data_IF_249031707785
#
_entry.id   IF_249031707785
#
_cell.length_a   1.000
_cell.length_b   1.000
_cell.length_c   1.000
_cell.angle_alpha   90.00
_cell.angle_beta   90.00
_cell.angle_gamma   90.00
#
_symmetry.space_group_name_H-M   'P 1'
#
loop_
_entity.id
_entity.type
_entity.pdbx_description
1 polymer ?
#
# COMPACT_ATOMS: atom_id res chain seq x y z
N UNK A 1 19.02 33.47 4.27
CA UNK A 1 18.24 33.67 3.32
C UNK A 1 16.72 33.24 3.20
N UNK A 2 16.86 32.22 2.49
CA UNK A 2 15.27 31.47 2.63
C UNK A 2 14.63 31.17 3.67
N UNK A 3 14.70 31.51 4.76
CA UNK A 3 14.24 31.53 6.18
C UNK A 3 13.47 32.77 6.27
N UNK A 4 14.55 33.89 6.13
CA UNK A 4 14.01 35.31 6.31
C UNK A 4 13.14 35.53 5.31
N UNK A 5 13.45 35.24 4.18
CA UNK A 5 12.12 35.67 3.19
C UNK A 5 10.91 34.97 3.42
N UNK A 6 10.86 33.68 3.75
CA UNK A 6 9.60 32.95 4.33
C UNK A 6 8.46 34.00 5.46
N UNK A 7 9.55 34.23 6.31
CA UNK A 7 9.02 34.81 7.70
C UNK A 7 8.10 36.52 6.83
N UNK A 8 9.48 36.86 6.05
CA UNK A 8 8.88 38.25 5.87
C UNK A 8 7.44 38.02 4.94
N UNK A 9 7.64 37.66 3.90
CA UNK A 9 6.87 36.93 2.92
C UNK A 9 5.09 36.51 4.08
N UNK A 10 5.13 36.00 4.55
CA UNK A 10 4.28 34.50 5.34
C UNK A 10 4.16 35.39 6.41
N UNK A 11 4.93 35.66 7.57
CA UNK A 11 4.88 35.96 8.82
C UNK A 11 3.71 37.20 9.23
N UNK A 12 3.05 37.90 8.18
CA UNK A 12 2.01 38.44 8.98
C UNK A 12 0.61 37.53 8.42
N UNK A 13 0.53 36.70 7.72
CA UNK A 13 -0.85 36.01 7.33
C UNK A 13 -1.13 35.77 9.06
N UNK A 14 -2.52 36.07 9.38
CA UNK A 14 -2.60 35.43 10.58
C UNK A 14 -3.38 34.30 10.52
N UNK A 15 -3.08 33.43 11.90
CA UNK A 15 -3.24 32.22 11.63
C UNK A 15 -4.88 32.25 11.57
N UNK A 16 -5.73 31.41 10.64
CA UNK A 16 -7.13 30.81 10.23
C UNK A 16 -7.24 29.86 11.51
N UNK A 17 -8.63 30.07 12.48
CA UNK A 17 -8.37 28.68 13.32
C UNK A 17 -8.79 27.63 12.35
N UNK A 18 -7.92 26.92 13.26
CA UNK A 18 -7.39 25.22 12.59
C UNK A 18 -8.81 24.57 11.81
N UNK A 19 -8.42 24.14 10.49
CA UNK A 19 -9.68 23.41 10.46
C UNK A 19 -10.61 22.88 10.59
N UNK A 20 -11.68 22.25 10.88
CA UNK A 20 -12.45 20.98 11.87
C UNK A 20 -12.44 20.45 10.79
N UNK A 21 -11.60 19.74 11.05
CA UNK A 21 -11.88 18.03 10.01
C UNK A 21 -13.19 17.39 10.70
N UNK A 22 -14.05 17.49 9.46
CA UNK A 22 -15.01 16.39 9.85
C UNK A 22 -14.15 14.59 9.66
N UNK A 23 -14.60 13.89 10.88
CA UNK A 23 -14.12 13.08 10.54
C UNK A 23 -15.60 12.25 9.38
N UNK A 24 -14.23 11.45 8.81
CA UNK A 24 -15.52 11.02 7.45
C UNK A 24 -15.73 9.49 7.89
N UNK A 25 -17.18 9.14 8.33
CA UNK A 25 -17.45 7.80 8.70
C UNK A 25 -17.46 6.83 7.26
N UNK A 26 -16.69 5.45 7.29
CA UNK A 26 -16.75 5.02 5.92
C UNK A 26 -17.32 4.02 7.09
N UNK A 27 -19.23 3.53 6.17
CA UNK A 27 -19.84 2.81 7.06
C UNK A 27 -19.02 1.16 6.59
N UNK A 28 -18.93 0.39 7.59
CA UNK A 28 -18.94 -1.21 7.67
C UNK A 28 -19.63 -1.41 6.62
N UNK A 29 -19.68 -2.23 5.55
CA UNK A 29 -20.79 -3.13 4.66
C UNK A 29 -20.56 -4.39 5.31
N UNK A 30 -21.88 -4.75 5.58
CA UNK A 30 -22.01 -6.07 6.31
C UNK A 30 -22.11 -6.98 5.09
N UNK A 31 -22.76 -6.75 4.08
CA UNK A 31 -22.89 -7.85 2.96
C UNK A 31 -21.40 -7.81 1.74
N UNK A 32 -21.20 -8.98 1.24
CA UNK A 32 -20.40 -8.75 -0.30
C UNK A 32 -21.37 -7.90 -0.83
N UNK A 33 -20.65 -6.68 -1.36
CA UNK A 33 -20.96 -5.91 -2.94
C UNK A 33 -20.05 -6.40 -3.93
N UNK A 34 -20.70 -6.33 -5.25
CA UNK A 34 -19.84 -6.63 -6.60
C UNK A 34 -20.64 -5.71 -7.22
N UNK A 35 -19.71 -4.89 -8.06
CA UNK A 35 -19.86 -3.81 -8.90
C UNK A 35 -18.76 -3.79 -10.06
N UNK A 36 -19.71 -3.61 -10.95
CA UNK A 36 -18.90 -4.08 -12.33
C UNK A 36 -19.01 -2.56 -13.12
N UNK A 37 -18.14 -2.06 -13.77
CA UNK A 37 -17.24 -0.81 -14.29
C UNK A 37 -16.74 -1.28 -15.93
N UNK A 38 -17.44 -0.47 -16.78
CA UNK A 38 -16.99 -0.63 -18.54
C UNK A 38 -17.28 0.67 -19.18
N UNK A 39 -16.13 1.32 -19.37
CA UNK A 39 -15.50 1.99 -20.37
C UNK A 39 -14.45 1.69 -21.24
N UNK A 40 -15.11 1.95 -22.54
CA UNK A 40 -14.87 1.89 -23.50
C UNK A 40 -13.16 2.51 -24.13
N UNK A 41 -12.99 3.52 -23.24
CA UNK A 41 -11.42 4.23 -22.47
C UNK A 41 -10.54 2.63 -21.95
N UNK A 42 -11.31 1.71 -21.16
CA UNK A 42 -10.48 0.66 -20.55
C UNK A 42 -9.58 -0.30 -21.28
N UNK A 43 -8.09 -0.21 -20.99
CA UNK A 43 -7.58 -1.26 -22.20
C UNK A 43 -7.10 -2.57 -20.93
N UNK A 44 -7.45 -3.00 -20.34
CA UNK A 44 -7.05 -3.42 -19.40
C UNK A 44 -8.29 -3.94 -18.36
N UNK A 45 -8.60 -5.37 -18.00
CA UNK A 45 -9.37 -6.23 -17.39
C UNK A 45 -8.62 -6.10 -15.77
N UNK A 46 -9.15 -5.52 -14.57
CA UNK A 46 -8.97 -5.51 -13.57
C UNK A 46 -10.26 -6.00 -12.53
N UNK A 47 -9.42 -7.18 -11.44
CA UNK A 47 -10.22 -7.60 -10.67
C UNK A 47 -10.12 -6.92 -9.24
N UNK A 48 -10.46 -6.16 -8.34
CA UNK A 48 -10.01 -5.50 -7.24
C UNK A 48 -10.89 -5.85 -6.07
N UNK A 49 -10.58 -6.88 -4.99
CA UNK A 49 -10.91 -7.20 -4.08
C UNK A 49 -10.58 -6.68 -2.85
N UNK A 50 -11.60 -5.43 -2.08
CA UNK A 50 -11.51 -4.64 -1.13
C UNK A 50 -11.66 -5.14 0.25
N UNK A 51 -11.15 -5.12 0.96
CA UNK A 51 -11.66 -5.49 2.51
C UNK A 51 -11.27 -4.52 3.03
N UNK A 52 -12.63 -3.60 3.85
CA UNK A 52 -11.97 -2.72 5.10
C UNK A 52 -11.65 -2.76 6.71
N UNK A 53 -10.70 -2.61 6.70
CA UNK A 53 -9.92 -3.04 8.41
C UNK A 53 -9.76 -2.13 9.03
N UNK A 54 -9.85 -2.18 10.47
CA UNK A 54 -9.18 -1.19 11.42
C UNK A 54 -8.58 -0.81 10.94
N UNK A 55 -8.09 1.18 11.49
CA UNK A 55 -7.20 1.89 10.88
C UNK A 55 -5.79 1.24 11.92
N UNK A 56 -5.07 0.96 11.34
CA UNK A 56 -3.29 1.07 12.04
C UNK A 56 -3.47 2.27 12.57
N UNK A 57 -2.82 2.38 14.11
CA UNK A 57 -2.24 3.79 14.80
C UNK A 57 -1.09 4.53 14.20
N UNK A 58 -1.02 5.20 14.54
CA UNK A 58 0.29 6.17 14.02
C UNK A 58 1.41 4.83 14.92
N UNK A 59 2.66 4.86 13.88
CA UNK A 59 3.90 4.05 15.06
C UNK A 59 4.41 5.09 16.38
N UNK A 60 4.15 4.81 17.12
CA UNK A 60 4.54 5.64 18.30
C UNK A 60 5.57 4.94 19.17
N UNK A 61 5.37 3.36 19.69
CA UNK A 61 6.10 2.64 19.98
C UNK A 61 6.82 1.51 19.20
N UNK A 62 7.79 1.23 20.00
CA UNK A 62 8.78 -0.31 19.19
C UNK A 62 7.61 -1.49 18.89
N UNK A 63 6.86 -1.28 19.56
CA UNK A 63 5.75 -2.67 19.22
C UNK A 63 4.89 -2.03 17.87
N UNK A 64 4.89 -0.71 17.78
CA UNK A 64 3.89 -0.72 16.32
C UNK A 64 4.77 -0.28 15.17
N UNK A 65 5.95 -0.58 15.63
CA UNK A 65 7.09 -0.19 14.31
C UNK A 65 7.50 -1.27 13.92
N UNK A 66 7.21 -2.55 15.14
CA UNK A 66 7.55 -4.07 14.89
C UNK A 66 6.32 -4.48 13.96
N UNK A 67 4.89 -4.28 14.21
CA UNK A 67 3.93 -4.32 13.30
C UNK A 67 3.63 -3.96 12.13
N UNK A 68 4.27 -2.60 11.97
CA UNK A 68 4.60 -1.81 10.22
C UNK A 68 5.77 -2.95 9.30
N UNK A 69 6.52 -3.11 10.28
CA UNK A 69 7.69 -3.99 9.67
C UNK A 69 6.93 -4.99 9.65
N UNK A 70 6.37 -5.97 10.02
CA UNK A 70 5.64 -7.02 9.49
C UNK A 70 4.60 -7.22 8.28
N UNK A 71 3.93 -5.89 8.60
CA UNK A 71 2.82 -5.68 7.40
C UNK A 71 3.68 -5.14 5.71
N UNK A 72 4.89 -4.35 6.22
CA UNK A 72 6.14 -4.32 4.98
C UNK A 72 6.23 -5.78 4.52
N UNK A 73 6.86 -6.36 5.40
CA UNK A 73 7.37 -7.67 4.69
C UNK A 73 6.48 -8.10 4.55
N UNK A 74 5.16 -8.94 4.76
CA UNK A 74 3.86 -9.15 4.06
C UNK A 74 3.53 -8.92 2.92
N UNK A 75 3.68 -7.97 2.81
CA UNK A 75 2.86 -7.14 1.60
C UNK A 75 4.73 -7.47 0.42
N UNK A 76 5.88 -7.19 0.88
CA UNK A 76 6.64 -7.85 -0.26
C UNK A 76 6.58 -9.08 -0.32
N UNK A 77 6.14 -10.04 0.81
CA UNK A 77 6.53 -11.46 0.37
C UNK A 77 4.99 -11.70 -0.69
N UNK A 78 4.02 -11.22 -0.55
CA UNK A 78 2.70 -11.49 -1.41
C UNK A 78 3.50 -10.66 -2.85
N UNK A 79 4.20 -9.60 -2.77
CA UNK A 79 4.17 -9.37 -4.22
C UNK A 79 5.93 -10.17 -4.86
N UNK A 80 6.90 -10.56 -4.20
CA UNK A 80 7.42 -11.54 -5.12
C UNK A 80 6.94 -12.57 -5.73
N UNK A 81 6.40 -13.25 -4.45
CA UNK A 81 5.23 -15.11 -4.90
C UNK A 81 4.32 -14.46 -5.95
N UNK A 82 3.68 -13.35 -6.05
CA UNK A 82 2.63 -13.37 -7.23
C UNK A 82 3.24 -13.15 -8.45
N UNK A 83 4.42 -12.10 -8.75
CA UNK A 83 4.84 -11.67 -10.03
C UNK A 83 5.54 -12.90 -10.15
N UNK A 84 6.30 -13.82 -9.22
CA UNK A 84 6.62 -14.86 -10.05
C UNK A 84 6.14 -15.97 -10.61
N UNK A 85 4.97 -16.43 -10.03
CA UNK A 85 3.54 -17.34 -10.56
C UNK A 85 3.15 -16.13 -11.95
N UNK A 86 3.07 -15.05 -11.87
CA UNK A 86 2.92 -14.07 -13.37
C UNK A 86 3.85 -14.93 -14.33
N UNK A 87 5.04 -14.79 -13.87
CA UNK A 87 6.03 -14.77 -14.99
C UNK A 87 5.96 -16.32 -15.29
N UNK A 88 5.51 -17.60 -15.16
CA UNK A 88 5.74 -18.98 -14.68
C UNK A 88 4.30 -19.38 -15.73
N UNK A 89 3.07 -18.67 -15.34
CA UNK A 89 1.45 -19.11 -15.92
C UNK A 89 0.85 -17.73 -16.41
N UNK A 90 1.50 -17.37 -17.29
CA UNK A 90 0.91 -16.00 -17.70
C UNK A 90 -0.74 -16.29 -18.29
N UNK A 91 -1.44 -16.36 -17.30
CA UNK A 91 -2.83 -16.50 -17.25
C UNK A 91 -3.33 -14.81 -16.44
N UNK A 92 -2.62 -14.17 -15.92
CA UNK A 92 -2.33 -12.74 -15.56
C UNK A 92 -1.27 -11.59 -15.83
N UNK A 93 -1.28 -10.65 -15.76
CA UNK A 93 0.27 -9.74 -16.28
C UNK A 93 0.36 -9.25 -14.65
N UNK A 94 -0.05 -8.54 -14.23
CA UNK A 94 0.38 -8.72 -12.58
C UNK A 94 -0.77 -9.10 -11.32
N UNK A 95 -0.60 -8.82 -10.52
CA UNK A 95 -1.14 -9.09 -9.03
C UNK A 95 -0.44 -8.30 -7.53
N UNK A 96 -1.47 -8.05 -7.14
CA UNK A 96 -0.78 -7.10 -5.69
C UNK A 96 -1.68 -7.88 -4.91
N UNK A 97 -0.74 -7.53 -3.74
CA UNK A 97 -1.81 -7.57 -2.00
C UNK A 97 -1.42 -6.40 -1.24
N UNK A 98 -2.08 -5.36 -0.93
CA UNK A 98 -1.38 -4.64 -0.12
C UNK A 98 -2.40 -4.02 0.69
N UNK A 99 -1.84 -3.92 2.49
CA UNK A 99 -2.49 -3.12 3.25
C UNK A 99 -2.32 -1.85 3.14
N UNK A 100 -3.38 -0.71 2.85
CA UNK A 100 -3.28 0.69 3.43
C UNK A 100 -3.87 1.20 4.16
N UNK A 101 -4.16 2.69 4.19
CA UNK A 101 -4.82 3.27 5.15
C UNK A 101 -5.28 4.08 4.17
N UNK A 102 -6.92 4.42 4.27
CA UNK A 102 -7.90 5.26 3.55
C UNK A 102 -8.55 6.85 4.02
N UNK A 103 -8.36 7.70 3.84
CA UNK A 103 -8.37 9.39 4.68
C UNK A 103 -8.26 9.34 5.83
N UNK A 104 -7.20 8.25 6.51
CA UNK A 104 -7.20 8.33 7.78
C UNK A 104 -8.47 7.84 8.54
N UNK A 105 -9.36 7.19 7.66
CA UNK A 105 -10.64 7.28 8.37
C UNK A 105 -10.29 5.50 8.78
N UNK A 106 -10.09 4.39 7.98
CA UNK A 106 -9.83 2.96 7.85
C UNK A 106 -8.49 2.45 6.80
N UNK A 107 -8.17 1.49 7.51
CA UNK A 107 -7.24 0.52 7.09
C UNK A 107 -8.17 0.15 5.76
N UNK A 108 -7.56 -0.47 4.58
CA UNK A 108 -7.91 -1.13 3.27
C UNK A 108 -7.04 -2.27 3.37
N UNK A 109 -7.18 -3.66 2.84
CA UNK A 109 -6.96 -4.79 2.29
C UNK A 109 -7.21 -4.62 1.04
N UNK A 110 -6.46 -4.63 -0.09
CA UNK A 110 -6.49 -4.26 -1.90
C UNK A 110 -5.77 -5.39 -1.79
N UNK A 111 -6.75 -6.55 -2.84
CA UNK A 111 -6.01 -7.52 -3.30
C UNK A 111 -6.46 -7.10 -4.58
N UNK A 112 -5.37 -7.19 -5.68
CA UNK A 112 -5.18 -6.33 -7.46
C UNK A 112 -5.25 -7.72 -8.21
N UNK A 113 -5.97 -7.93 -9.29
CA UNK A 113 -5.24 -8.46 -10.54
C UNK A 113 -5.63 -8.58 -11.72
N UNK A 114 -4.82 -7.67 -12.30
CA UNK A 114 -4.59 -7.63 -14.33
C UNK A 114 -4.90 -8.76 -14.75
N UNK A 115 -6.01 -8.93 -15.19
CA UNK A 115 -6.21 -10.31 -16.30
C UNK A 115 -5.85 -10.16 -17.73
N UNK A 116 -5.94 -11.32 -18.34
CA UNK A 116 -5.02 -10.91 -19.80
C UNK A 116 -6.34 -11.28 -20.64
N UNK A 117 -6.59 -10.72 -21.22
CA UNK A 117 -7.75 -11.06 -22.47
C UNK A 117 -8.10 -12.20 -22.65
N UNK A 118 -9.22 -12.73 -22.57
CA UNK A 118 -9.36 -13.86 -22.99
C UNK A 118 -9.47 -15.29 -22.13
N UNK A 119 -8.38 -14.76 -20.96
CA UNK A 119 -8.12 -15.37 -19.63
C UNK A 119 -8.48 -15.04 -18.36
N UNK A 120 -9.87 -14.43 -18.45
CA UNK A 120 -10.56 -14.24 -17.34
C UNK A 120 -10.52 -14.89 -15.98
N UNK A 121 -11.32 -16.38 -16.42
CA UNK A 121 -11.77 -17.17 -15.86
C UNK A 121 -10.75 -17.79 -15.09
N UNK A 122 -9.77 -18.38 -15.44
CA UNK A 122 -8.25 -18.66 -15.56
C UNK A 122 -7.46 -18.13 -14.57
N UNK A 123 -7.40 -16.61 -14.83
CA UNK A 123 -6.45 -15.80 -13.96
C UNK A 123 -7.01 -15.64 -12.77
N UNK A 124 -8.56 -15.29 -12.73
CA UNK A 124 -9.00 -15.45 -11.45
C UNK A 124 -8.57 -16.34 -10.61
N UNK A 125 -9.48 -17.73 -11.27
CA UNK A 125 -8.98 -19.02 -10.35
C UNK A 125 -7.98 -19.33 -10.16
N UNK A 126 -6.72 -19.01 -10.60
CA UNK A 126 -5.36 -19.05 -11.03
C UNK A 126 -5.04 -18.39 -9.25
N UNK A 127 -5.67 -16.97 -9.42
CA UNK A 127 -5.41 -15.97 -8.43
C UNK A 127 -5.70 -16.23 -7.10
N UNK A 128 -6.69 -16.50 -7.42
CA UNK A 128 -7.53 -17.22 -5.78
C UNK A 128 -6.82 -18.31 -5.29
N UNK A 129 -6.43 -19.31 -5.92
CA UNK A 129 -5.48 -20.39 -5.80
C UNK A 129 -4.45 -20.21 -5.34
N UNK A 130 -3.67 -19.01 -5.89
CA UNK A 130 -2.36 -18.74 -5.41
C UNK A 130 -2.94 -18.17 -3.91
N UNK A 131 -3.55 -17.36 -3.25
CA UNK A 131 -4.10 -16.81 -1.90
C UNK A 131 -4.19 -18.07 -1.24
N UNK A 132 -4.88 -18.93 -1.78
CA UNK A 132 -5.27 -19.74 -1.04
C UNK A 132 -4.01 -20.96 -0.32
N UNK A 133 -2.99 -21.14 -1.31
CA UNK A 133 -2.01 -21.47 -1.03
C UNK A 133 -1.30 -20.95 0.37
N UNK A 134 -0.73 -19.73 0.14
CA UNK A 134 -0.41 -18.84 0.87
C UNK A 134 -0.93 -18.51 2.37
N UNK A 135 -2.29 -18.54 2.02
CA UNK A 135 -3.03 -19.20 3.55
C UNK A 135 -3.24 -20.21 4.12
N UNK A 136 -2.78 -21.57 3.46
CA UNK A 136 -2.64 -22.91 3.88
C UNK A 136 -0.62 -22.81 4.40
N UNK A 137 0.32 -22.62 3.61
CA UNK A 137 1.36 -23.45 3.98
C UNK A 137 1.69 -22.23 3.58
N UNK A 138 1.79 -20.60 4.18
CA UNK A 138 2.59 -19.35 4.52
C UNK A 138 2.94 -19.10 3.34
N UNK A 139 4.78 -18.35 3.57
CA UNK A 139 5.73 -18.78 2.92
C UNK A 139 7.02 -19.50 3.12
N UNK A 140 7.65 -20.17 2.41
CA UNK A 140 9.24 -20.30 2.56
C UNK A 140 10.57 -19.24 3.52
N UNK A 141 11.07 -19.98 3.57
CA UNK A 141 12.31 -19.18 4.76
C UNK A 141 12.98 -18.99 3.67
N UNK A 142 13.04 -19.31 2.45
CA UNK A 142 14.04 -18.56 1.57
C UNK A 142 13.27 -17.66 0.96
N UNK A 143 12.17 -17.28 0.72
CA UNK A 143 11.15 -16.03 0.15
C UNK A 143 11.39 -15.05 1.41
N UNK A 144 11.45 -15.66 2.42
CA UNK A 144 11.66 -14.79 3.63
C UNK A 144 12.84 -13.89 3.84
N UNK A 145 13.94 -14.46 3.62
CA UNK A 145 15.35 -14.34 3.94
C UNK A 145 15.36 -13.01 2.45
N UNK A 146 14.80 -13.53 1.81
CA UNK A 146 15.23 -12.70 0.36
C UNK A 146 14.11 -10.89 0.72
N UNK A 147 12.99 -11.08 1.29
CA UNK A 147 12.13 -10.27 0.85
C UNK A 147 13.08 -9.26 2.96
N UNK A 148 13.43 -10.29 3.58
CA UNK A 148 14.37 -9.38 4.94
C UNK A 148 15.11 -8.33 4.27
N UNK A 149 16.08 -9.22 3.24
CA UNK A 149 17.09 -8.09 2.41
C UNK A 149 16.82 -7.51 1.70
N UNK A 150 16.07 -6.91 1.38
CA UNK A 150 15.53 -6.15 0.17
C UNK A 150 15.03 -5.07 1.31
N UNK A 151 14.23 -5.35 2.04
CA UNK A 151 13.61 -4.19 3.33
C UNK A 151 15.47 -3.55 3.86
N UNK A 152 15.98 -4.80 4.17
CA UNK A 152 16.75 -4.18 5.32
C UNK A 152 17.90 -3.12 4.44
N UNK A 153 18.11 -3.50 3.12
CA UNK A 153 18.92 -2.71 2.17
C UNK A 153 18.08 -1.20 1.57
N UNK A 154 16.97 -1.56 1.77
CA UNK A 154 15.87 -0.17 1.39
C UNK A 154 16.54 0.68 2.31
N UNK A 155 16.18 0.50 3.89
CA UNK A 155 16.46 0.76 5.45
C UNK A 155 17.91 1.59 4.76
N UNK A 156 19.08 0.87 4.82
CA UNK A 156 20.20 1.40 4.59
C UNK A 156 20.22 2.43 4.15
N UNK A 157 20.05 2.19 2.44
CA UNK A 157 19.83 3.06 1.53
C UNK A 157 19.14 4.42 2.05
N UNK A 158 17.90 4.34 2.66
CA UNK A 158 17.56 5.88 2.89
C UNK A 158 18.01 6.19 4.71
N UNK A 159 18.86 5.43 5.28
CA UNK A 159 19.36 5.69 6.05
C UNK A 159 20.66 6.93 5.80
N UNK A 160 21.63 6.33 4.75
CA UNK A 160 22.92 6.64 3.64
C UNK A 160 22.16 8.42 3.41
N UNK A 161 21.17 8.04 2.78
CA UNK A 161 20.81 9.54 2.25
C UNK A 161 20.04 10.45 2.90
N UNK A 162 19.67 10.07 4.32
CA UNK A 162 19.42 11.04 5.23
C UNK A 162 20.25 12.15 5.49
N UNK A 163 21.80 12.22 5.11
CA UNK A 163 22.54 13.13 5.25
C UNK A 163 22.03 14.66 4.24
N UNK A 164 21.31 14.08 3.13
CA UNK A 164 21.40 14.73 1.55
C UNK A 164 19.95 14.02 0.86
N UNK A 165 18.48 14.30 2.21
CA UNK A 165 17.07 13.87 1.53
C UNK A 165 16.88 15.18 0.11
N UNK A 166 16.23 14.31 -0.84
CA UNK A 166 15.41 14.88 -1.80
C UNK A 166 14.48 15.67 -1.45
N UNK A 167 14.54 17.29 -1.65
CA UNK A 167 13.30 18.40 -1.44
C UNK A 167 11.88 17.22 -1.30
N UNK A 168 11.70 16.82 -2.05
CA UNK A 168 10.46 15.77 -2.33
C UNK A 168 10.12 14.73 -1.04
N UNK A 169 10.90 14.21 -0.68
CA UNK A 169 11.71 13.38 0.39
C UNK A 169 10.93 13.64 1.61
N UNK A 170 11.48 14.88 1.68
CA UNK A 170 11.26 15.28 3.23
C UNK A 170 9.79 16.18 2.89
N UNK A 171 9.81 17.01 1.81
CA UNK A 171 8.19 17.13 2.00
C UNK A 171 6.95 16.06 2.10
N UNK A 172 7.07 14.80 1.57
CA UNK A 172 6.31 13.57 1.42
C UNK A 172 6.69 13.10 3.32
N UNK A 173 7.33 13.24 4.12
CA UNK A 173 7.68 12.93 5.37
C UNK A 173 7.30 13.96 6.23
N UNK A 174 6.92 15.18 6.00
CA UNK A 174 6.13 16.20 6.95
C UNK A 174 4.79 15.85 6.59
N UNK A 175 4.87 15.68 5.12
CA UNK A 175 2.94 15.31 5.23
C UNK A 175 2.20 14.37 5.59
N UNK A 176 3.35 13.28 5.94
CA UNK A 176 2.74 12.27 6.46
C UNK A 176 2.73 12.37 7.72
N UNK A 177 3.56 13.27 8.87
CA UNK A 177 3.43 13.49 9.54
C UNK A 177 2.32 14.12 10.48
N UNK A 178 1.43 14.98 9.57
CA UNK A 178 0.38 15.91 9.77
C UNK A 178 -1.03 15.24 9.43
#
# INVERSE_FOLDING_TARGET
>A
QVETLIKETFGKLSSLASPIWKQCHIPVYKKEAVKILTNESLKTIELDMIQLLPLSKPVQTAKDYKAYLTRTLLNRLFKMRMNAWAFENPSYRKASIQYSSFLNATGVLLCSVELLPGKMEKGISEFIAQQQQIFRYGFTETEIERAKKVIYNNLENKLQNQQNPASVELMNDIYADF
#
